data_IF_856360200747
#
_entry.id   IF_856360200747
#
_cell.length_a   1.000
_cell.length_b   1.000
_cell.length_c   1.000
_cell.angle_alpha   90.00
_cell.angle_beta   90.00
_cell.angle_gamma   90.00
#
_symmetry.space_group_name_H-M   'P 1'
#
loop_
_entity.id
_entity.type
_entity.pdbx_description
1 polymer ?
#
# COMPACT_ATOMS: atom_id res chain seq x y z
N UNK A 1 -0.76 4.76 -1.21
CA UNK A 1 -1.54 3.55 -0.54
C UNK A 1 -1.20 3.30 1.32
N UNK A 2 -2.52 4.00 1.81
CA UNK A 2 -1.95 3.76 3.19
C UNK A 2 -2.59 2.80 4.07
N UNK A 3 -3.31 1.28 3.20
CA UNK A 3 -3.84 0.30 3.56
C UNK A 3 -3.97 -0.69 2.72
N UNK A 4 -3.15 -1.86 2.56
CA UNK A 4 -3.71 -3.07 1.59
C UNK A 4 -3.79 -3.92 2.24
N UNK A 5 -5.27 -4.20 1.84
CA UNK A 5 -5.77 -5.59 2.72
C UNK A 5 -5.22 -6.53 1.94
N UNK A 6 -5.14 -7.70 2.82
CA UNK A 6 -5.00 -9.19 2.03
C UNK A 6 -6.20 -10.01 1.31
N UNK A 7 -6.01 -11.16 1.00
CA UNK A 7 -6.70 -12.19 0.47
C UNK A 7 -7.72 -12.49 1.23
N UNK A 8 -7.75 -12.74 2.57
CA UNK A 8 -8.91 -12.91 3.45
C UNK A 8 -9.75 -12.47 3.99
N UNK A 9 -9.15 -10.87 3.53
CA UNK A 9 -10.30 -9.75 3.70
C UNK A 9 -10.73 -9.13 2.67
N UNK A 10 -12.64 -9.16 2.84
CA UNK A 10 -12.86 -9.05 1.40
C UNK A 10 -13.30 -7.64 0.83
N UNK A 11 -12.77 -7.84 -0.47
CA UNK A 11 -12.45 -6.46 -0.92
C UNK A 11 -13.48 -5.37 -0.80
N UNK A 12 -14.78 -5.94 -0.36
CA UNK A 12 -16.27 -4.52 -0.19
C UNK A 12 -15.93 -3.88 1.04
N UNK A 13 -14.47 -4.02 1.79
CA UNK A 13 -14.07 -2.97 2.59
C UNK A 13 -13.55 -1.30 2.36
N UNK A 14 -13.21 -2.13 1.26
CA UNK A 14 -12.59 -0.80 0.49
C UNK A 14 -13.02 0.52 -0.09
N UNK A 15 -13.96 0.53 0.50
CA UNK A 15 -15.22 1.36 -0.37
C UNK A 15 -15.13 2.46 1.30
N UNK A 16 -15.55 1.67 2.35
CA UNK A 16 -15.83 1.69 3.68
C UNK A 16 -14.40 2.68 4.22
N UNK A 17 -13.06 1.89 3.66
CA UNK A 17 -12.31 2.30 4.03
C UNK A 17 -11.51 3.56 3.41
N UNK A 18 -11.92 4.00 2.69
CA UNK A 18 -11.29 4.94 1.99
C UNK A 18 -11.93 5.99 2.79
N UNK A 19 -12.82 6.17 3.75
CA UNK A 19 -12.75 7.83 4.15
C UNK A 19 -11.98 7.77 5.08
N UNK A 20 -11.40 6.71 5.98
CA UNK A 20 -10.70 6.81 7.04
C UNK A 20 -9.48 6.67 6.60
N UNK A 21 -8.94 5.72 5.48
CA UNK A 21 -7.78 5.41 5.61
C UNK A 21 -7.66 5.57 3.40
N UNK A 22 -7.54 7.04 3.21
CA UNK A 22 -7.88 7.85 1.77
C UNK A 22 -6.59 6.06 1.03
N UNK A 23 -6.82 5.86 -0.26
CA UNK A 23 -5.66 5.07 -1.29
C UNK A 23 -5.52 3.61 -0.96
N UNK A 24 -6.54 3.34 0.07
CA UNK A 24 -6.80 1.72 0.49
C UNK A 24 -7.20 1.13 -0.71
N UNK A 25 -6.46 -0.11 -0.56
CA UNK A 25 -6.80 -0.94 -1.44
C UNK A 25 -7.00 -3.05 -0.99
N UNK A 26 -7.46 -3.60 -1.97
CA UNK A 26 -7.30 -5.13 -1.50
C UNK A 26 -6.19 -5.95 -3.17
N UNK A 27 -5.57 -6.92 -2.73
CA UNK A 27 -4.73 -7.82 -3.55
C UNK A 27 -5.62 -8.37 -4.89
N UNK A 28 -6.78 -8.72 -4.24
CA UNK A 28 -7.11 -9.15 -6.01
C UNK A 28 -7.48 -8.09 -6.72
N UNK A 29 -7.98 -6.84 -6.09
CA UNK A 29 -8.31 -5.58 -7.03
C UNK A 29 -7.15 -4.94 -7.75
N UNK A 30 -5.61 -5.72 -7.37
CA UNK A 30 -4.21 -5.17 -7.80
C UNK A 30 -3.84 -6.27 -8.66
N UNK A 31 -4.56 -7.46 -8.58
CA UNK A 31 -3.91 -8.87 -9.67
C UNK A 31 -2.76 -9.67 -8.65
N UNK A 32 -2.82 -9.29 -7.58
CA UNK A 32 -1.32 -10.12 -6.55
C UNK A 32 -2.57 -11.01 -5.54
N UNK A 33 -3.46 -11.40 -6.22
CA UNK A 33 -4.11 -13.23 -5.69
C UNK A 33 -3.05 -14.00 -5.88
N UNK A 34 -3.20 -14.52 -4.52
CA UNK A 34 -1.79 -15.66 -4.33
C UNK A 34 -0.49 -15.50 -4.58
N UNK A 35 -0.55 -14.76 -4.80
CA UNK A 35 1.39 -13.83 -4.25
C UNK A 35 1.58 -13.70 -3.27
N UNK A 36 2.83 -14.31 -3.38
CA UNK A 36 3.41 -14.38 -1.66
C UNK A 36 3.58 -13.08 -0.72
N UNK A 37 4.08 -13.56 0.42
CA UNK A 37 4.24 -12.23 1.63
C UNK A 37 5.30 -11.29 0.90
N UNK A 38 6.33 -11.52 0.54
CA UNK A 38 7.79 -10.75 0.36
C UNK A 38 6.86 -9.74 -1.30
N UNK A 39 6.22 -10.48 -2.38
CA UNK A 39 5.77 -9.54 -3.01
C UNK A 39 5.05 -8.34 -2.90
N UNK A 40 3.75 -9.09 -2.12
CA UNK A 40 2.49 -7.87 -1.39
C UNK A 40 3.69 -6.72 -0.70
N UNK A 41 4.39 -7.15 0.34
CA UNK A 41 5.47 -6.12 0.75
C UNK A 41 6.24 -5.53 -0.29
N UNK A 42 6.28 -5.90 -0.98
CA UNK A 42 7.38 -5.00 -2.20
C UNK A 42 6.68 -3.95 -2.50
N UNK A 43 5.39 -4.67 -3.17
CA UNK A 43 4.11 -4.10 -3.56
C UNK A 43 3.84 -2.75 -2.88
N UNK A 44 3.53 -3.05 -1.22
CA UNK A 44 2.83 -2.01 -0.53
C UNK A 44 3.61 -1.14 -0.21
N UNK A 45 4.87 -1.56 0.30
CA UNK A 45 6.06 -0.41 -0.32
C UNK A 45 6.51 0.51 -0.80
N UNK A 46 6.61 -0.26 -2.68
CA UNK A 46 6.74 1.34 -3.05
C UNK A 46 5.56 1.79 -3.65
N UNK A 47 4.16 1.45 -2.81
CA UNK A 47 3.46 2.64 -3.14
C UNK A 47 2.92 3.51 -1.60
N UNK A 48 3.85 3.16 -0.69
CA UNK A 48 3.72 3.67 0.63
C UNK A 48 3.80 5.68 0.54
N UNK A 49 2.79 6.00 0.43
CA UNK A 49 2.25 7.68 0.47
C UNK A 49 2.94 8.38 1.60
N UNK A 50 3.12 7.44 2.98
CA UNK A 50 3.75 8.32 4.11
C UNK A 50 5.37 8.29 4.07
N UNK A 51 5.94 7.70 3.31
CA UNK A 51 7.54 8.31 2.79
C UNK A 51 7.31 9.51 2.36
N UNK A 52 7.64 10.49 4.05
CA UNK A 52 7.78 11.56 3.44
C UNK A 52 9.05 11.51 2.78
N UNK A 53 9.76 12.17 1.78
CA UNK A 53 10.92 12.38 1.33
C UNK A 53 11.85 12.65 2.19
N UNK A 54 12.84 11.83 3.09
CA UNK A 54 14.07 12.00 4.22
C UNK A 54 14.86 12.70 2.73
N UNK A 55 14.73 13.12 1.58
CA UNK A 55 15.79 13.51 0.66
C UNK A 55 16.98 14.16 1.88
N UNK A 56 17.99 13.53 2.01
CA UNK A 56 18.98 13.96 2.48
C UNK A 56 19.54 14.77 1.50
N UNK A 57 19.31 16.43 1.85
CA UNK A 57 20.18 17.73 0.74
C UNK A 57 21.43 16.80 0.85
N UNK A 58 22.07 16.52 0.04
CA UNK A 58 23.71 16.85 -0.01
C UNK A 58 23.91 18.44 0.75
N UNK A 59 24.32 18.79 1.41
CA UNK A 59 25.01 20.15 1.82
C UNK A 59 26.06 20.02 0.94
N UNK A 60 26.11 20.61 -0.09
CA UNK A 60 27.50 21.00 -0.35
C UNK A 60 28.57 22.13 0.44
N UNK A 61 29.74 21.28 0.52
CA UNK A 61 30.86 21.65 1.79
C UNK A 61 31.83 21.55 1.24
#
# INVERSE_FOLDING_TARGET
MKLLLDENLSRRLVPSLQAVYPGSSQVDLLDLSGANDHAVWTYARAHDSGRLHEARSPTSG
#
